data_IF_226796991768
#
_entry.id   IF_226796991768
#
_cell.length_a   1.000
_cell.length_b   1.000
_cell.length_c   1.000
_cell.angle_alpha   90.00
_cell.angle_beta   90.00
_cell.angle_gamma   90.00
#
_symmetry.space_group_name_H-M   'P 1'
#
loop_
_entity.id
_entity.type
_entity.pdbx_description
1 polymer ?
#
# COMPACT_ATOMS: atom_id res chain seq x y z
N UNK A 1 -38.58 3.24 -1.22
CA UNK A 1 -39.13 3.85 -2.33
C UNK A 1 -38.69 5.40 -1.58
N UNK A 2 -37.67 5.99 -2.39
CA UNK A 2 -37.38 7.53 -2.32
C UNK A 2 -36.80 7.57 -3.47
N UNK A 3 -37.29 9.00 -4.07
CA UNK A 3 -36.98 9.16 -5.58
C UNK A 3 -35.64 9.85 -5.62
N UNK A 4 -34.82 8.84 -6.44
CA UNK A 4 -33.43 9.67 -7.09
C UNK A 4 -33.80 9.81 -8.63
N UNK A 5 -34.20 11.38 -8.71
CA UNK A 5 -33.98 12.20 -9.71
C UNK A 5 -32.57 12.57 -9.50
N UNK A 6 -32.05 12.13 -9.82
CA UNK A 6 -30.32 12.85 -10.29
C UNK A 6 -30.74 13.74 -11.49
N UNK A 7 -30.66 15.26 -11.45
CA UNK A 7 -30.32 15.83 -12.15
C UNK A 7 -29.93 15.93 -13.59
N UNK A 8 -30.46 15.51 -14.77
CA UNK A 8 -29.77 15.29 -15.70
C UNK A 8 -29.64 16.85 -16.30
N UNK A 9 -28.16 17.16 -16.05
CA UNK A 9 -27.26 18.08 -16.37
C UNK A 9 -27.16 17.94 -18.19
N UNK A 10 -28.24 18.56 -18.83
CA UNK A 10 -27.59 18.42 -20.53
C UNK A 10 -26.67 18.39 -20.90
N UNK A 11 -25.91 17.45 -21.29
CA UNK A 11 -24.34 17.52 -21.55
C UNK A 11 -24.39 18.34 -22.54
N UNK A 12 -24.00 19.85 -22.32
CA UNK A 12 -23.67 20.66 -23.46
C UNK A 12 -22.33 20.92 -24.06
N UNK A 13 -22.01 21.04 -25.17
CA UNK A 13 -20.66 21.95 -25.71
C UNK A 13 -21.01 23.40 -24.97
N UNK A 14 -19.35 23.45 -24.40
CA UNK A 14 -19.16 24.97 -23.37
C UNK A 14 -18.98 25.80 -24.52
N UNK A 15 -18.56 25.76 -25.47
CA UNK A 15 -18.47 26.96 -26.63
C UNK A 15 -19.52 27.52 -26.68
N UNK A 16 -20.45 26.19 -27.81
CA UNK A 16 -21.90 26.98 -28.48
C UNK A 16 -22.86 26.39 -28.41
N UNK A 17 -23.30 25.89 -26.85
CA UNK A 17 -24.56 25.50 -26.04
C UNK A 17 -25.09 24.07 -26.46
N UNK A 18 -24.43 23.72 -27.68
CA UNK A 18 -25.26 22.79 -28.40
C UNK A 18 -25.73 21.62 -27.60
N UNK A 19 -26.70 21.10 -27.03
CA UNK A 19 -26.56 19.85 -26.23
C UNK A 19 -25.79 18.54 -27.13
N UNK A 20 -25.79 17.31 -26.34
CA UNK A 20 -25.30 16.25 -27.09
C UNK A 20 -26.57 15.36 -27.15
N UNK A 21 -26.55 14.81 -28.13
CA UNK A 21 -27.74 13.89 -28.64
C UNK A 21 -27.16 12.75 -29.66
N UNK A 22 -28.04 11.87 -30.29
CA UNK A 22 -28.05 10.65 -31.07
C UNK A 22 -26.47 11.37 -32.46
N UNK A 23 -26.96 12.39 -32.84
CA UNK A 23 -25.94 12.75 -33.73
C UNK A 23 -24.62 13.56 -33.38
N UNK A 24 -24.67 14.09 -32.06
CA UNK A 24 -23.82 15.12 -31.15
C UNK A 24 -23.02 14.16 -30.33
N UNK A 25 -21.82 14.08 -30.45
CA UNK A 25 -20.86 13.67 -29.47
C UNK A 25 -19.79 14.47 -29.10
N UNK A 26 -19.75 14.80 -27.59
CA UNK A 26 -19.32 15.90 -26.97
C UNK A 26 -17.47 14.87 -26.29
N UNK A 27 -16.77 15.56 -26.82
CA UNK A 27 -15.57 15.36 -26.16
C UNK A 27 -15.03 16.25 -25.22
N UNK A 28 -14.61 15.30 -24.15
CA UNK A 28 -13.66 16.45 -22.91
C UNK A 28 -12.85 16.79 -23.72
N UNK A 29 -12.48 18.22 -22.64
CA UNK A 29 -11.17 18.71 -22.81
C UNK A 29 -10.22 17.86 -22.55
N UNK A 30 -8.89 17.16 -23.29
CA UNK A 30 -7.93 16.45 -22.93
C UNK A 30 -7.04 16.61 -21.71
N UNK A 31 -7.13 18.45 -21.38
CA UNK A 31 -5.97 18.58 -20.42
C UNK A 31 -6.55 18.46 -18.60
N UNK A 32 -8.06 18.66 -18.58
CA UNK A 32 -8.70 19.06 -17.54
C UNK A 32 -9.70 18.24 -17.39
N UNK A 33 -11.15 17.96 -18.33
CA UNK A 33 -11.49 16.88 -18.61
C UNK A 33 -13.01 17.68 -17.57
N UNK A 34 -12.77 18.62 -17.70
CA UNK A 34 -14.01 19.91 -16.75
C UNK A 34 -15.28 20.05 -17.91
N UNK A 35 -14.71 20.64 -19.34
CA UNK A 35 -16.03 20.79 -20.15
C UNK A 35 -15.67 19.88 -21.43
N UNK A 36 -16.64 20.18 -22.23
CA UNK A 36 -16.87 18.87 -23.05
C UNK A 36 -17.00 19.71 -24.58
N UNK A 37 -16.46 19.63 -25.64
CA UNK A 37 -16.78 20.08 -27.18
C UNK A 37 -17.40 19.26 -27.72
N UNK A 38 -18.02 19.99 -29.14
CA UNK A 38 -18.56 19.02 -30.43
C UNK A 38 -17.59 19.31 -30.95
N UNK A 39 -16.46 20.00 -31.38
CA UNK A 39 -15.78 19.89 -32.31
C UNK A 39 -14.35 20.37 -31.87
N UNK A 40 -13.37 20.52 -32.38
CA UNK A 40 -11.90 21.08 -32.13
C UNK A 40 -12.44 22.66 -32.42
N UNK A 41 -12.83 23.12 -33.26
CA UNK A 41 -13.21 24.34 -33.36
C UNK A 41 -13.88 25.33 -32.31
N UNK A 42 -15.24 24.87 -31.59
CA UNK A 42 -14.98 24.85 -30.73
C UNK A 42 -14.48 24.74 -29.58
N UNK A 43 -13.21 23.96 -29.11
CA UNK A 43 -12.18 23.69 -28.20
C UNK A 43 -11.43 24.88 -28.04
N UNK A 44 -10.83 25.82 -29.40
CA UNK A 44 -10.25 26.75 -29.38
C UNK A 44 -10.79 28.01 -29.80
N UNK A 45 -11.89 27.82 -29.71
CA UNK A 45 -12.74 29.24 -29.69
C UNK A 45 -12.99 29.69 -28.28
N UNK A 46 -13.60 28.55 -27.44
CA UNK A 46 -13.62 28.78 -25.88
C UNK A 46 -12.09 29.02 -25.32
N UNK A 47 -11.47 28.75 -25.64
CA UNK A 47 -9.73 28.51 -24.93
C UNK A 47 -9.52 29.51 -24.89
N UNK A 48 -9.83 30.58 -24.30
CA UNK A 48 -9.69 32.35 -24.43
C UNK A 48 -10.13 32.23 -22.36
N UNK A 49 -11.44 31.69 -22.76
CA UNK A 49 -11.98 31.70 -21.79
C UNK A 49 -12.08 30.90 -20.34
N UNK A 50 -11.61 29.51 -21.00
CA UNK A 50 -11.33 28.49 -20.71
C UNK A 50 -9.72 28.30 -19.91
N UNK A 51 -8.92 28.97 -20.28
CA UNK A 51 -7.45 28.64 -20.33
C UNK A 51 -6.61 28.54 -18.77
N UNK A 52 -7.46 29.66 -18.09
CA UNK A 52 -6.95 29.44 -16.47
C UNK A 52 -7.58 28.58 -15.83
N UNK A 53 -8.89 28.07 -15.90
CA UNK A 53 -9.44 27.23 -15.20
C UNK A 53 -9.00 25.79 -15.93
N UNK A 54 -8.75 25.63 -16.73
CA UNK A 54 -7.88 24.23 -17.44
C UNK A 54 -6.56 24.07 -17.20
N UNK A 55 -5.77 25.16 -17.05
CA UNK A 55 -4.60 24.78 -16.11
C UNK A 55 -4.94 24.52 -15.02
N UNK A 56 -5.36 25.22 -14.15
CA UNK A 56 -5.85 25.03 -12.47
C UNK A 56 -5.96 23.58 -12.45
N UNK A 57 -6.81 22.71 -12.90
CA UNK A 57 -7.09 21.64 -13.10
C UNK A 57 -6.49 20.40 -13.15
N UNK A 58 -5.97 21.07 -14.84
CA UNK A 58 -4.36 20.10 -15.04
C UNK A 58 -3.28 20.02 -14.13
N UNK A 59 -3.09 21.14 -13.36
CA UNK A 59 -2.20 20.96 -12.51
C UNK A 59 -2.69 20.23 -11.11
N UNK A 60 -4.27 20.01 -10.64
CA UNK A 60 -4.86 19.05 -9.84
C UNK A 60 -4.72 17.90 -10.09
N UNK A 61 -5.30 17.70 -11.18
CA UNK A 61 -5.22 16.19 -11.73
C UNK A 61 -4.39 15.63 -11.77
N UNK A 62 -2.64 16.18 -12.04
CA UNK A 62 -1.16 15.97 -11.82
C UNK A 62 -0.70 16.06 -10.90
N UNK A 63 -1.48 16.58 -9.66
CA UNK A 63 -1.24 16.06 -7.79
C UNK A 63 -2.00 15.32 -7.77
N UNK A 64 -3.27 14.90 -7.81
CA UNK A 64 -3.75 13.60 -7.66
C UNK A 64 -2.96 12.43 -8.15
N UNK A 65 -2.50 12.68 -9.46
CA UNK A 65 -1.74 11.23 -9.91
C UNK A 65 -0.98 10.80 -9.06
N UNK A 66 -0.25 11.87 -8.60
CA UNK A 66 1.25 11.72 -8.00
C UNK A 66 1.18 11.74 -6.46
N UNK A 67 0.15 12.01 -5.67
CA UNK A 67 -0.16 11.93 -4.82
C UNK A 67 -1.44 11.19 -4.20
N UNK A 68 -2.39 10.56 -4.88
CA UNK A 68 -3.34 9.62 -4.24
C UNK A 68 -2.96 8.55 -4.12
N UNK A 69 -3.07 8.23 -2.88
CA UNK A 69 -2.47 6.82 -2.45
C UNK A 69 -3.22 5.85 -3.02
N UNK A 70 -2.54 4.70 -2.98
CA UNK A 70 -3.18 2.99 -3.90
C UNK A 70 -4.19 2.70 -2.80
N UNK A 71 -5.08 2.24 -3.46
CA UNK A 71 -6.50 1.81 -2.76
C UNK A 71 -5.48 0.41 -1.46
N UNK A 72 -4.39 -0.26 -1.56
CA UNK A 72 -3.89 -1.34 -1.28
C UNK A 72 -2.20 -0.95 -1.34
N UNK A 73 -1.74 -1.60 -0.02
CA UNK A 73 -0.25 -1.06 -0.19
C UNK A 73 0.33 -2.47 -0.27
N UNK A 74 1.82 -2.19 -0.11
CA UNK A 74 2.06 -4.24 -0.30
C UNK A 74 2.24 -4.88 1.14
N UNK A 75 1.97 -3.87 1.68
CA UNK A 75 1.48 -4.48 2.66
C UNK A 75 0.51 -5.14 3.49
N UNK A 76 -0.17 -5.29 2.34
CA UNK A 76 -1.64 -5.26 2.48
C UNK A 76 -2.65 -4.53 3.22
N UNK A 77 -3.60 -5.32 4.09
CA UNK A 77 -4.61 -4.24 4.86
C UNK A 77 -4.54 -4.90 6.05
N UNK A 78 -4.82 -3.61 6.90
CA UNK A 78 -4.91 -4.32 8.47
C UNK A 78 -6.18 -5.43 9.48
N UNK A 79 -5.85 -6.31 9.64
CA UNK A 79 -6.98 -7.42 9.37
C UNK A 79 -7.89 -7.26 10.24
N UNK A 80 -7.87 -5.83 10.95
CA UNK A 80 -9.03 -5.56 12.04
C UNK A 80 -10.01 -4.74 11.68
N UNK A 81 -9.46 -3.56 10.37
CA UNK A 81 -10.43 -2.27 10.22
C UNK A 81 -10.37 -2.60 8.68
N UNK A 82 -10.07 -3.45 8.14
CA UNK A 82 -9.76 -3.80 6.31
C UNK A 82 -9.18 -2.29 5.97
N UNK A 83 -8.33 -1.51 6.69
CA UNK A 83 -7.79 -0.37 6.04
C UNK A 83 -6.49 -0.62 5.51
N UNK A 84 -5.89 0.04 4.78
CA UNK A 84 -4.02 -0.34 3.88
C UNK A 84 -3.51 -0.31 4.98
N UNK A 85 -2.36 -1.13 5.51
CA UNK A 85 -1.69 -0.73 6.21
C UNK A 85 -0.56 0.79 5.57
N UNK A 86 -0.36 1.48 6.62
CA UNK A 86 0.62 2.69 6.03
C UNK A 86 2.10 2.08 5.90
N UNK A 87 2.52 3.09 4.86
CA UNK A 87 3.91 2.65 4.59
C UNK A 87 5.00 3.02 5.54
N UNK A 88 4.52 4.49 6.32
CA UNK A 88 5.76 4.21 7.62
C UNK A 88 5.29 3.15 8.83
N UNK A 89 6.73 2.20 8.71
CA UNK A 89 6.74 1.51 9.91
C UNK A 89 6.12 1.70 11.33
N UNK A 90 6.75 2.81 11.34
CA UNK A 90 6.29 3.07 12.97
C UNK A 90 4.72 3.52 13.20
N UNK A 91 3.74 3.14 12.33
CA UNK A 91 2.29 3.21 12.12
C UNK A 91 1.75 1.92 12.02
N UNK A 92 2.33 0.79 11.96
CA UNK A 92 1.84 -0.78 12.33
C UNK A 92 2.91 -1.28 13.67
N UNK A 93 1.82 -2.34 13.99
CA UNK A 93 3.06 -3.26 14.62
C UNK A 93 2.34 -4.81 14.34
N UNK A 94 3.56 -5.90 14.79
CA UNK A 94 3.26 -7.04 14.57
C UNK A 94 3.28 -7.82 16.32
N UNK A 95 2.40 -8.42 16.34
CA UNK A 95 2.27 -9.61 17.60
C UNK A 95 3.08 -11.19 17.24
N UNK A 96 3.87 -11.90 17.90
CA UNK A 96 4.55 -12.77 17.78
C UNK A 96 3.42 -13.92 17.52
N UNK A 97 2.38 -13.98 18.43
CA UNK A 97 1.71 -15.08 17.66
C UNK A 97 1.24 -15.55 17.20
N UNK A 98 0.84 -14.46 15.99
CA UNK A 98 0.02 -14.22 14.84
C UNK A 98 0.72 -14.15 13.30
N UNK A 99 1.61 -13.15 13.77
CA UNK A 99 2.11 -12.57 12.97
C UNK A 99 1.56 -11.39 11.91
N UNK A 100 0.64 -11.18 12.27
CA UNK A 100 -0.24 -10.37 11.84
C UNK A 100 0.19 -8.66 11.68
N UNK A 101 0.46 -8.04 10.85
CA UNK A 101 0.80 -6.69 11.14
C UNK A 101 -0.67 -6.15 11.29
N UNK A 102 -1.04 -4.95 12.64
CA UNK A 102 -1.79 -4.32 13.04
C UNK A 102 -1.71 -2.81 12.57
N UNK A 103 -2.50 -2.03 12.24
CA UNK A 103 -2.09 -0.46 11.99
C UNK A 103 -2.44 0.12 13.34
N UNK A 104 -1.31 1.57 13.61
CA UNK A 104 -1.22 1.74 15.06
C UNK A 104 -2.77 2.05 15.70
N UNK A 105 -3.96 2.28 14.58
CA UNK A 105 -5.27 3.01 15.20
C UNK A 105 -6.31 2.04 15.99
N UNK A 106 -6.17 0.61 15.35
CA UNK A 106 -6.44 -0.44 15.65
C UNK A 106 -5.81 -1.03 17.12
N UNK A 107 -4.65 -0.51 17.44
CA UNK A 107 -3.34 -0.86 18.01
C UNK A 107 -4.00 0.29 19.67
N UNK A 108 -4.15 1.57 19.33
CA UNK A 108 -4.49 2.48 20.28
C UNK A 108 -5.90 2.36 20.60
N UNK A 109 -7.07 1.61 20.08
CA UNK A 109 -8.36 1.36 20.09
C UNK A 109 -8.52 0.65 21.83
N UNK A 110 -7.73 -0.64 20.75
CA UNK A 110 -7.20 -1.93 21.72
C UNK A 110 -6.82 -1.69 23.07
N UNK A 111 -6.20 -0.42 23.15
CA UNK A 111 -5.14 -0.11 24.48
C UNK A 111 -6.48 0.53 25.47
N UNK A 112 -7.08 1.12 24.86
CA UNK A 112 -8.17 2.66 25.37
C UNK A 112 -8.85 1.33 26.12
N UNK A 113 -9.69 0.23 25.90
CA UNK A 113 -10.37 -0.93 26.43
C UNK A 113 -9.82 -0.93 28.12
N UNK A 114 -10.59 -0.02 28.89
CA UNK A 114 -9.87 -0.29 30.21
C UNK A 114 -9.93 -1.90 30.80
N UNK A 115 -10.10 -2.98 30.45
CA UNK A 115 -9.91 -4.39 30.96
C UNK A 115 -9.56 -5.38 30.16
N UNK A 116 -8.59 -5.18 29.50
CA UNK A 116 -8.29 -6.35 28.44
C UNK A 116 -6.63 -6.42 29.25
N UNK A 117 -6.30 -7.50 29.83
CA UNK A 117 -4.72 -8.18 29.89
C UNK A 117 -4.20 -7.65 27.98
N UNK A 118 -2.99 -7.59 28.89
CA UNK A 118 -2.29 -7.18 27.51
C UNK A 118 -1.91 -8.58 26.55
N UNK A 119 -2.98 -8.52 26.04
CA UNK A 119 -3.35 -9.59 24.77
C UNK A 119 -3.59 -9.08 23.46
N UNK A 120 -2.88 -10.04 22.37
CA UNK A 120 -3.00 -9.23 20.81
C UNK A 120 -4.39 -8.69 20.70
N UNK A 121 -4.78 -7.98 19.68
CA UNK A 121 -5.58 -7.66 19.25
C UNK A 121 -6.60 -8.54 18.48
N UNK A 122 -5.58 -8.99 17.90
CA UNK A 122 -6.17 -9.75 16.43
C UNK A 122 -6.32 -11.25 16.91
N UNK A 123 -5.33 -12.17 17.84
CA UNK A 123 -5.83 -13.37 17.87
C UNK A 123 -5.62 -13.85 19.27
N UNK A 124 -6.13 -12.61 20.46
CA UNK A 124 -6.57 -12.47 21.62
C UNK A 124 -5.59 -13.29 22.97
N UNK A 125 -4.61 -13.93 22.00
CA UNK A 125 -3.34 -14.76 22.86
C UNK A 125 -2.83 -13.28 24.27
N UNK A 126 -2.14 -13.82 25.02
CA UNK A 126 -1.52 -13.10 26.02
C UNK A 126 -0.17 -12.46 25.06
N UNK A 127 0.16 -11.16 25.79
CA UNK A 127 1.52 -11.04 24.91
C UNK A 127 2.57 -11.64 25.62
N UNK A 128 3.82 -11.92 25.19
CA UNK A 128 4.76 -12.80 25.49
C UNK A 128 5.21 -11.74 26.67
N UNK A 129 5.81 -12.19 27.93
CA UNK A 129 6.62 -11.45 28.97
C UNK A 129 8.09 -11.43 28.80
N UNK A 130 8.25 -12.55 28.09
CA UNK A 130 9.98 -12.86 27.65
C UNK A 130 10.44 -13.27 26.42
N UNK A 131 11.72 -12.36 25.40
CA UNK A 131 11.86 -12.90 24.38
C UNK A 131 11.52 -14.42 24.23
N UNK A 132 12.15 -15.21 24.97
CA UNK A 132 12.31 -16.67 24.46
C UNK A 132 10.64 -17.33 24.22
N UNK A 133 9.64 -16.33 24.79
CA UNK A 133 8.15 -16.40 24.46
C UNK A 133 8.40 -16.08 23.28
N UNK A 134 8.55 -15.32 22.86
CA UNK A 134 8.02 -14.07 21.61
C UNK A 134 9.13 -15.46 20.84
N UNK A 135 10.14 -15.81 20.58
CA UNK A 135 10.92 -16.74 19.78
C UNK A 135 10.13 -17.99 19.72
N UNK A 136 9.84 -18.63 20.70
CA UNK A 136 8.75 -20.16 21.02
C UNK A 136 7.38 -19.47 19.92
N UNK A 137 6.80 -18.66 20.04
CA UNK A 137 5.40 -18.14 19.18
C UNK A 137 5.98 -18.13 17.39
N UNK A 138 7.17 -17.29 17.36
CA UNK A 138 7.87 -16.95 16.08
C UNK A 138 7.83 -18.51 15.58
N UNK A 139 8.70 -19.59 16.20
CA UNK A 139 8.90 -21.05 15.77
C UNK A 139 7.60 -22.06 15.39
N UNK A 140 6.28 -21.29 16.39
CA UNK A 140 5.36 -21.84 15.94
C UNK A 140 4.80 -21.44 14.31
N UNK A 141 4.75 -20.32 14.55
CA UNK A 141 4.06 -19.58 13.11
C UNK A 141 5.76 -19.82 12.30
N UNK A 142 6.56 -19.97 12.24
CA UNK A 142 7.66 -20.81 10.85
C UNK A 142 6.85 -22.23 10.59
N UNK A 143 7.08 -22.92 11.42
CA UNK A 143 6.59 -24.66 11.34
C UNK A 143 4.76 -24.35 10.56
N UNK A 144 4.71 -23.39 10.60
CA UNK A 144 3.10 -23.29 9.74
C UNK A 144 3.38 -22.56 8.87
N UNK A 145 4.67 -22.44 8.06
CA UNK A 145 4.86 -21.32 6.96
C UNK A 145 4.45 -19.99 7.04
N UNK A 146 4.59 -19.73 7.97
CA UNK A 146 4.35 -17.97 7.91
C UNK A 146 5.96 -17.27 7.57
N UNK A 147 5.79 -16.22 6.62
CA UNK A 147 6.95 -16.02 5.89
C UNK A 147 7.45 -14.32 6.80
N UNK A 148 5.90 -13.73 7.27
CA UNK A 148 6.72 -13.08 8.49
C UNK A 148 7.48 -13.53 9.60
N UNK A 149 6.81 -14.68 10.19
CA UNK A 149 7.74 -15.37 11.36
C UNK A 149 9.14 -15.15 10.80
N UNK A 150 9.54 -15.80 9.54
CA UNK A 150 11.00 -16.20 8.95
C UNK A 150 11.48 -14.75 8.85
N UNK A 151 10.94 -13.85 8.70
CA UNK A 151 11.91 -12.68 8.65
C UNK A 151 11.76 -12.00 10.11
N UNK A 152 10.94 -12.13 10.62
CA UNK A 152 11.45 -11.60 11.92
C UNK A 152 12.87 -12.60 12.60
N UNK A 153 12.52 -13.91 12.56
CA UNK A 153 13.91 -14.39 13.25
C UNK A 153 15.33 -13.87 12.05
N UNK A 154 14.95 -14.03 10.74
CA UNK A 154 16.06 -13.47 9.62
C UNK A 154 16.97 -12.23 10.29
N UNK A 155 15.94 -11.28 10.56
CA UNK A 155 16.49 -10.31 11.01
C UNK A 155 17.25 -10.13 12.42
N UNK A 156 16.42 -11.30 13.38
CA UNK A 156 17.23 -11.36 14.72
C UNK A 156 18.41 -11.60 14.36
N UNK A 157 18.51 -12.73 13.59
CA UNK A 157 19.87 -13.30 13.28
C UNK A 157 21.03 -12.64 13.09
N UNK A 158 20.41 -11.60 12.38
CA UNK A 158 21.43 -10.13 11.27
C UNK A 158 21.76 -10.18 12.65
N UNK A 159 21.17 -8.98 13.62
CA UNK A 159 21.19 -8.15 14.62
C UNK A 159 22.42 -9.19 15.54
N UNK A 160 22.08 -10.76 15.74
CA UNK A 160 23.37 -11.62 16.48
C UNK A 160 24.45 -11.61 15.82
N UNK A 161 24.69 -11.11 14.42
CA UNK A 161 25.94 -11.10 13.80
C UNK A 161 25.97 -12.69 13.09
N UNK A 162 25.00 -13.24 12.94
CA UNK A 162 24.79 -14.68 12.10
C UNK A 162 24.00 -14.32 11.28
N UNK A 163 25.18 -14.08 10.32
CA UNK A 163 24.45 -13.64 8.48
C UNK A 163 23.96 -15.23 7.74
N UNK A 164 24.86 -16.38 7.92
CA UNK A 164 24.21 -17.46 7.90
C UNK A 164 22.64 -17.63 7.90
N UNK A 165 22.63 -17.46 9.03
CA UNK A 165 21.59 -18.16 9.87
C UNK A 165 20.27 -16.96 9.28
N UNK A 166 20.56 -15.78 9.26
CA UNK A 166 19.82 -14.73 8.59
C UNK A 166 19.44 -14.93 7.06
N UNK A 167 20.48 -15.20 6.16
CA UNK A 167 20.25 -15.66 4.73
C UNK A 167 19.72 -16.49 4.23
N UNK A 168 19.15 -17.80 4.95
CA UNK A 168 18.39 -19.21 5.52
C UNK A 168 17.18 -18.68 5.94
N UNK A 169 16.64 -17.41 7.01
CA UNK A 169 15.38 -17.25 7.00
C UNK A 169 14.83 -17.03 6.23
N UNK A 170 15.60 -15.74 5.68
CA UNK A 170 15.13 -14.77 4.20
C UNK A 170 14.65 -15.38 3.09
N UNK A 171 15.81 -16.51 2.78
CA UNK A 171 16.07 -16.81 1.50
C UNK A 171 14.20 -18.09 1.41
N UNK A 172 13.56 -18.76 3.06
CA UNK A 172 13.23 -19.21 3.30
C UNK A 172 11.47 -18.25 3.00
N UNK A 173 11.45 -17.17 3.08
CA UNK A 173 10.40 -16.23 3.24
C UNK A 173 10.23 -15.97 2.38
N UNK A 174 11.28 -15.29 1.43
CA UNK A 174 11.48 -14.91 0.07
C UNK A 174 10.29 -15.57 -1.15
N UNK A 175 11.13 -17.03 -0.74
CA UNK A 175 10.32 -18.04 -1.32
C UNK A 175 8.83 -18.22 -1.31
N UNK A 176 8.19 -17.63 -0.19
CA UNK A 176 6.73 -17.18 0.02
C UNK A 176 5.95 -16.33 -0.63
N UNK A 177 6.67 -15.18 -1.51
CA UNK A 177 6.59 -14.16 -1.68
C UNK A 177 7.08 -12.52 -1.13
N UNK A 178 7.71 -12.76 0.34
CA UNK A 178 7.76 -11.52 1.53
C UNK A 178 8.73 -10.38 0.52
N UNK A 179 8.42 -9.72 0.45
CA UNK A 179 8.83 -8.94 -0.49
C UNK A 179 10.46 -8.01 0.31
N UNK A 180 10.09 -8.07 1.66
CA UNK A 180 11.25 -6.84 2.63
C UNK A 180 12.17 -8.51 2.80
N UNK A 181 11.49 -9.61 2.65
CA UNK A 181 12.69 -10.52 2.51
C UNK A 181 13.67 -10.35 1.43
N UNK A 182 12.98 -10.58 0.22
CA UNK A 182 13.55 -10.21 -0.87
C UNK A 182 14.78 -8.77 -0.94
N UNK A 183 14.04 -8.00 -0.50
CA UNK A 183 15.28 -6.70 -0.44
C UNK A 183 16.75 -7.07 0.59
N UNK A 184 15.83 -7.69 1.86
CA UNK A 184 17.40 -8.12 2.49
C UNK A 184 18.15 -9.17 1.85
N UNK A 185 17.93 -9.96 0.82
CA UNK A 185 18.33 -10.59 0.18
C UNK A 185 19.42 -10.19 -0.60
N UNK A 186 18.51 -8.58 -1.31
CA UNK A 186 19.69 -8.05 -2.32
C UNK A 186 20.78 -7.41 -1.70
N UNK A 187 20.54 -6.64 -0.41
CA UNK A 187 21.79 -6.62 0.20
C UNK A 187 22.81 -7.65 0.78
N UNK A 188 22.29 -8.36 1.11
CA UNK A 188 23.28 -9.68 1.49
C UNK A 188 24.11 -9.96 0.35
N UNK A 189 23.43 -9.97 -1.02
CA UNK A 189 23.89 -10.68 -1.80
C UNK A 189 25.47 -9.27 -2.55
N UNK A 190 24.82 -7.94 -2.33
CA UNK A 190 25.68 -6.70 -2.47
C UNK A 190 26.50 -6.82 -1.62
N UNK A 191 26.26 -7.20 -0.22
CA UNK A 191 27.70 -6.18 0.91
C UNK A 191 28.15 -7.75 0.93
N UNK A 192 28.34 -9.18 0.39
CA UNK A 192 28.25 -10.27 0.51
C UNK A 192 28.37 -10.48 2.25
N UNK A 193 27.34 -10.69 2.82
CA UNK A 193 26.94 -10.92 4.51
C UNK A 193 26.43 -12.55 4.29
N UNK A 194 27.14 -13.22 4.72
CA UNK A 194 26.66 -14.60 5.18
C UNK A 194 26.59 -15.38 3.84
N UNK A 195 27.07 -14.57 2.83
CA UNK A 195 27.11 -15.27 1.18
C UNK A 195 28.18 -14.61 0.95
N UNK A 196 28.56 -14.99 -0.51
CA UNK A 196 29.41 -14.85 -1.48
C UNK A 196 28.60 -13.37 -2.48
N UNK A 197 29.24 -12.36 -2.65
CA UNK A 197 28.82 -11.61 -3.13
C UNK A 197 28.47 -12.00 -4.62
N UNK A 198 27.52 -11.75 -5.13
CA UNK A 198 27.15 -11.52 -6.88
C UNK A 198 26.13 -10.40 -6.75
N UNK A 199 26.05 -9.76 -7.82
CA UNK A 199 25.42 -8.63 -8.11
C UNK A 199 24.38 -8.91 -9.04
N UNK A 200 24.25 -10.02 -9.52
CA UNK A 200 23.24 -10.16 -10.71
C UNK A 200 22.30 -11.09 -9.43
N UNK A 201 22.58 -11.63 -8.47
CA UNK A 201 21.45 -12.28 -7.68
C UNK A 201 21.29 -11.17 -6.89
N UNK A 202 22.10 -10.23 -6.56
CA UNK A 202 21.50 -8.95 -5.99
C UNK A 202 20.39 -7.94 -6.83
N UNK A 203 20.52 -8.05 -7.88
CA UNK A 203 19.50 -7.21 -9.15
C UNK A 203 18.23 -8.37 -8.46
N UNK A 204 18.51 -9.33 -9.23
CA UNK A 204 17.30 -10.23 -9.21
C UNK A 204 16.31 -10.14 -7.96
N UNK A 205 16.65 -10.18 -6.74
CA UNK A 205 15.97 -10.08 -5.22
C UNK A 205 15.78 -8.46 -5.49
N UNK A 206 15.96 -7.75 -5.91
CA UNK A 206 15.61 -6.34 -5.73
C UNK A 206 14.62 -5.83 -6.58
N UNK A 207 14.71 -6.30 -7.90
CA UNK A 207 13.34 -6.31 -9.10
C UNK A 207 12.37 -7.06 -8.83
#
# INVERSE_FOLDING_TARGET
MMSAAADEVDEMCASCGIPAGDDIKLKNCTACYLVKYCSIKCQKEHRSQHKRACKKRAAELRDELLFKQPESTHLGDCPICFNPLPLDPKKSAINSCCCKFICGGCLNAWKLMENTKETCPFCRTSVPETQAEADRNYMKRIKANDPIAMRQIGAKRENEGDYSAAFEYWTKAAKLGDAESHNQLSIMYQEGKGVEKDEKKALYHFE
#
